data_IF_066546551812
#
_entry.id   IF_066546551812
#
_cell.length_a   1.000
_cell.length_b   1.000
_cell.length_c   1.000
_cell.angle_alpha   90.00
_cell.angle_beta   90.00
_cell.angle_gamma   90.00
#
_symmetry.space_group_name_H-M   'P 1'
#
loop_
_entity.id
_entity.type
_entity.pdbx_description
1 polymer ?
#
# COMPACT_ATOMS: atom_id res chain seq x y z
N UNK A 1 -52.11 16.27 23.89
CA UNK A 1 -50.95 16.61 24.27
C UNK A 1 -49.69 16.39 25.01
N UNK A 2 -49.44 14.56 24.31
CA UNK A 2 -48.54 14.19 25.62
C UNK A 2 -48.09 12.81 24.42
N UNK A 3 -47.75 12.85 23.38
CA UNK A 3 -47.06 11.80 22.52
C UNK A 3 -46.04 12.56 21.42
N UNK A 4 -45.28 13.72 21.49
CA UNK A 4 -44.63 14.45 21.29
C UNK A 4 -43.14 14.66 21.94
N UNK A 5 -42.93 13.80 23.11
CA UNK A 5 -41.92 14.10 24.12
C UNK A 5 -41.35 12.63 24.27
N UNK A 6 -40.86 11.82 24.00
CA UNK A 6 -40.02 10.40 23.56
C UNK A 6 -39.54 10.15 22.52
N UNK A 7 -39.08 11.39 21.46
CA UNK A 7 -38.48 10.77 20.41
C UNK A 7 -37.14 11.07 20.38
N UNK A 8 -36.36 11.87 21.90
CA UNK A 8 -35.28 12.53 21.68
C UNK A 8 -34.50 12.14 22.37
N UNK A 9 -34.57 10.45 23.15
CA UNK A 9 -33.56 9.81 23.74
C UNK A 9 -33.63 8.48 23.53
N UNK A 10 -33.20 8.11 22.07
CA UNK A 10 -33.33 7.24 21.37
C UNK A 10 -31.94 7.38 20.61
N UNK A 11 -31.58 8.60 20.31
CA UNK A 11 -29.84 8.76 19.51
C UNK A 11 -29.06 8.26 20.86
N UNK A 12 -28.61 7.23 21.56
CA UNK A 12 -27.79 6.94 22.21
C UNK A 12 -26.79 6.59 21.58
N UNK A 13 -25.71 7.31 21.36
CA UNK A 13 -24.82 7.35 21.33
C UNK A 13 -24.05 5.95 20.32
N UNK A 14 -23.88 6.18 19.20
CA UNK A 14 -22.91 5.65 18.22
C UNK A 14 -21.62 6.67 18.38
N UNK A 15 -21.08 6.67 19.30
CA UNK A 15 -19.77 6.74 19.56
C UNK A 15 -19.18 5.36 19.47
N UNK A 16 -18.82 5.47 18.10
CA UNK A 16 -17.87 4.01 17.98
C UNK A 16 -16.20 4.64 19.07
N UNK A 17 -16.43 4.48 19.99
CA UNK A 17 -14.84 4.72 20.70
C UNK A 17 -14.03 4.15 19.79
N UNK A 18 -13.17 5.29 19.93
CA UNK A 18 -11.94 5.38 18.80
C UNK A 18 -11.30 4.13 19.37
N UNK A 19 -10.36 3.23 18.98
CA UNK A 19 -9.46 2.08 19.62
C UNK A 19 -8.49 3.15 20.18
N UNK A 20 -7.68 2.35 21.27
CA UNK A 20 -6.33 3.52 21.94
C UNK A 20 -5.35 3.48 20.94
N UNK A 21 -4.68 4.51 20.54
CA UNK A 21 -3.93 4.65 19.54
C UNK A 21 -2.52 4.00 20.21
N UNK A 22 -2.23 2.94 18.83
CA UNK A 22 -1.44 1.93 18.76
C UNK A 22 0.12 3.03 18.33
N UNK A 23 0.83 2.89 19.06
CA UNK A 23 2.37 3.12 18.50
C UNK A 23 2.52 3.07 17.18
N UNK A 24 2.34 1.36 16.81
CA UNK A 24 2.98 0.91 15.97
C UNK A 24 1.75 0.41 14.94
N UNK A 25 1.94 -0.26 13.65
CA UNK A 25 1.35 -0.97 12.93
C UNK A 25 1.95 -1.49 11.72
N UNK A 26 1.65 -2.67 12.09
CA UNK A 26 1.60 -3.95 10.65
C UNK A 26 0.92 -3.49 9.33
N UNK A 27 1.13 -2.72 8.79
CA UNK A 27 0.43 -2.60 7.14
C UNK A 27 1.11 -3.75 6.16
N UNK A 28 0.00 -4.59 5.23
CA UNK A 28 -0.01 -5.43 4.52
C UNK A 28 -0.82 -4.97 3.12
N UNK A 29 -0.30 -5.03 2.34
CA UNK A 29 -0.97 -4.29 0.92
C UNK A 29 -0.86 -5.83 0.02
N UNK A 30 -1.92 -5.60 -1.46
CA UNK A 30 -1.78 -6.70 -2.43
C UNK A 30 -1.75 -5.54 -3.85
N UNK A 31 -0.85 -5.02 -4.47
CA UNK A 31 -1.78 -4.64 -5.86
C UNK A 31 -1.67 -5.90 -6.88
N UNK A 32 -2.69 -5.17 -7.62
CA UNK A 32 -3.03 -6.24 -8.56
C UNK A 32 -4.31 -5.72 -9.90
N UNK A 33 -4.13 -6.11 -11.07
CA UNK A 33 -4.47 -6.10 -12.04
C UNK A 33 -5.39 -6.46 -12.36
N UNK A 34 -6.74 -6.02 -13.24
CA UNK A 34 -7.67 -6.43 -13.55
C UNK A 34 -7.61 -6.78 -14.98
N UNK A 35 -7.67 -8.13 -15.44
CA UNK A 35 -6.91 -8.83 -16.70
C UNK A 35 -8.37 -8.26 -18.18
N UNK A 36 -9.62 -8.70 -17.15
CA UNK A 36 -11.09 -9.00 -17.58
C UNK A 36 -12.11 -7.55 -17.25
N UNK A 37 -11.73 -6.62 -17.50
CA UNK A 37 -12.62 -5.01 -17.10
C UNK A 37 -14.17 -5.24 -17.23
N UNK A 38 -14.66 -5.31 -16.34
CA UNK A 38 -16.42 -5.41 -16.34
C UNK A 38 -16.53 -3.56 -16.89
N UNK A 39 -15.77 -3.25 -18.31
CA UNK A 39 -16.02 -1.72 -18.80
C UNK A 39 -16.38 -1.38 -19.95
N UNK A 40 -17.94 -2.03 -19.90
CA UNK A 40 -18.35 -0.75 -21.72
C UNK A 40 -17.68 0.10 -21.88
N UNK A 41 -17.11 0.09 -23.31
CA UNK A 41 -16.29 1.23 -23.86
C UNK A 41 -16.17 2.60 -22.61
N UNK A 42 -15.60 2.52 -21.58
CA UNK A 42 -14.89 3.79 -20.38
C UNK A 42 -13.71 4.16 -21.35
N UNK A 43 -13.94 5.18 -21.81
CA UNK A 43 -12.64 6.12 -22.33
C UNK A 43 -11.80 6.64 -21.00
N UNK A 44 -11.08 6.05 -20.84
CA UNK A 44 -9.72 7.12 -19.81
C UNK A 44 -9.08 8.18 -20.13
N UNK A 45 -9.03 9.20 -19.96
CA UNK A 45 -8.54 10.04 -20.66
C UNK A 45 -6.76 9.89 -20.64
N UNK A 46 -6.12 10.57 -21.39
CA UNK A 46 -4.59 10.73 -21.77
C UNK A 46 -4.11 11.45 -20.12
N UNK A 47 -3.46 10.49 -19.65
CA UNK A 47 -2.74 11.28 -18.56
C UNK A 47 -2.20 12.09 -18.44
N UNK A 48 -2.31 13.43 -17.56
CA UNK A 48 -2.12 14.35 -17.92
C UNK A 48 -1.11 15.32 -16.98
N UNK A 49 -0.88 14.19 -15.37
CA UNK A 49 0.09 14.13 -14.56
C UNK A 49 0.10 12.79 -13.36
N UNK A 50 1.10 12.37 -13.05
CA UNK A 50 1.04 11.76 -12.03
C UNK A 50 1.68 11.80 -10.83
N UNK A 51 1.94 10.72 -10.01
CA UNK A 51 2.79 10.76 -8.22
C UNK A 51 3.47 12.02 -8.01
N UNK A 52 3.74 12.36 -7.01
CA UNK A 52 4.61 12.93 -6.75
C UNK A 52 6.20 11.88 -6.48
N UNK A 53 6.82 11.01 -7.18
CA UNK A 53 7.62 10.61 -7.12
C UNK A 53 8.93 11.25 -6.54
N UNK A 54 9.23 12.83 -6.65
CA UNK A 54 10.31 13.38 -5.77
C UNK A 54 10.70 13.30 -4.41
N UNK A 55 9.47 13.63 -4.00
CA UNK A 55 9.12 13.28 -2.35
C UNK A 55 9.13 11.78 -1.61
N UNK A 56 9.07 11.25 -2.72
CA UNK A 56 8.80 9.81 -2.22
C UNK A 56 10.06 8.93 -1.53
N UNK A 57 9.84 7.79 -0.71
CA UNK A 57 10.56 7.38 0.28
C UNK A 57 11.11 6.06 -0.39
N UNK A 58 12.38 5.82 -0.77
CA UNK A 58 12.26 3.92 -1.01
C UNK A 58 12.20 3.30 0.67
N UNK A 59 11.55 2.29 0.70
CA UNK A 59 11.17 1.25 1.84
C UNK A 59 12.81 1.01 2.17
N UNK A 60 13.55 0.72 1.20
CA UNK A 60 15.27 -0.28 1.67
C UNK A 60 15.83 1.10 2.73
N UNK A 61 15.40 2.57 2.51
CA UNK A 61 16.18 3.60 2.92
C UNK A 61 15.65 4.23 4.40
N UNK A 62 14.49 4.06 4.92
CA UNK A 62 13.53 4.08 5.67
C UNK A 62 13.64 3.42 6.55
N UNK A 63 14.14 3.45 7.83
CA UNK A 63 14.42 3.19 8.96
C UNK A 63 13.00 2.64 9.80
N UNK A 64 12.42 3.83 9.69
CA UNK A 64 11.26 3.40 10.35
C UNK A 64 10.17 2.66 9.91
N UNK A 65 10.60 1.85 8.53
CA UNK A 65 9.79 1.36 7.85
C UNK A 65 10.17 -0.09 7.63
N UNK A 66 9.66 -1.08 8.75
CA UNK A 66 10.28 -2.12 9.06
C UNK A 66 9.88 -3.38 8.11
N UNK A 67 10.41 -3.69 6.88
CA UNK A 67 9.86 -5.10 6.26
C UNK A 67 9.36 -6.14 7.00
N UNK A 68 8.18 -6.83 7.27
CA UNK A 68 8.25 -7.97 7.75
C UNK A 68 8.14 -9.26 6.86
N UNK A 69 8.25 -10.34 7.83
CA UNK A 69 9.18 -11.31 6.87
C UNK A 69 7.89 -12.19 6.32
N UNK A 70 7.64 -13.29 5.24
CA UNK A 70 6.79 -13.80 4.48
C UNK A 70 5.59 -14.71 5.34
N UNK A 71 6.73 -14.99 6.64
CA UNK A 71 5.65 -15.82 7.75
C UNK A 71 4.92 -14.98 8.46
N UNK A 72 4.82 -13.75 8.62
CA UNK A 72 4.06 -12.64 9.55
C UNK A 72 2.80 -11.81 8.36
N UNK A 73 2.92 -12.38 6.74
CA UNK A 73 1.66 -12.19 6.06
C UNK A 73 0.51 -12.72 6.36
N UNK A 74 -0.71 -11.85 6.11
CA UNK A 74 -1.71 -12.64 6.24
C UNK A 74 -2.62 -12.51 5.36
N UNK A 75 -2.42 -12.11 4.31
CA UNK A 75 -3.10 -11.96 2.66
C UNK A 75 -2.39 -13.05 1.98
N UNK A 76 -1.94 -13.83 2.19
CA UNK A 76 -0.88 -15.05 1.45
C UNK A 76 -2.17 -15.69 0.46
N UNK A 77 -3.27 -15.97 0.99
CA UNK A 77 -4.83 -17.09 1.33
C UNK A 77 -5.09 -16.29 0.01
N UNK A 78 -5.26 -14.91 -0.29
CA UNK A 78 -6.43 -13.74 -1.25
C UNK A 78 -5.16 -13.66 -2.18
N UNK A 79 -3.68 -13.04 -1.85
CA UNK A 79 -2.73 -13.20 -2.92
C UNK A 79 -2.82 -14.75 -3.93
N UNK A 80 -3.03 -15.61 -3.03
CA UNK A 80 -2.50 -17.29 -4.09
C UNK A 80 -4.13 -17.09 -4.69
N UNK A 81 -5.37 -16.88 -4.24
CA UNK A 81 -6.44 -16.84 -5.14
C UNK A 81 -6.91 -16.29 -6.62
N UNK A 82 -5.89 -14.50 -5.77
CA UNK A 82 -6.00 -14.02 -7.17
C UNK A 82 -4.50 -14.50 -8.11
N UNK A 83 -3.60 -14.97 -7.83
CA UNK A 83 -3.14 -15.53 -8.66
C UNK A 83 -3.42 -16.50 -9.33
N UNK A 84 -4.09 -17.45 -9.09
CA UNK A 84 -5.07 -18.96 -9.96
C UNK A 84 -6.13 -18.35 -10.61
N UNK A 85 -6.75 -16.69 -10.37
CA UNK A 85 -7.59 -16.16 -11.10
C UNK A 85 -7.38 -16.02 -12.81
N UNK A 86 -7.81 -16.54 -13.65
CA UNK A 86 -7.58 -15.83 -15.13
C UNK A 86 -8.33 -14.06 -15.20
N UNK A 87 -9.17 -13.84 -14.38
CA UNK A 87 -9.41 -12.74 -14.36
C UNK A 87 -8.65 -11.17 -13.90
N UNK A 88 -7.45 -11.84 -12.77
CA UNK A 88 -6.52 -11.08 -11.72
C UNK A 88 -4.90 -11.15 -12.34
N UNK A 89 -4.35 -10.51 -12.16
CA UNK A 89 -2.84 -10.18 -11.91
C UNK A 89 -2.18 -9.53 -10.48
N UNK A 90 -1.35 -10.34 -9.77
CA UNK A 90 -0.72 -9.68 -8.26
C UNK A 90 0.18 -8.97 -9.21
N UNK A 91 0.53 -7.95 -8.45
CA UNK A 91 1.58 -6.97 -8.82
C UNK A 91 3.14 -7.29 -8.26
N UNK A 92 2.13 -6.58 -6.63
CA UNK A 92 2.86 -6.23 -5.42
C UNK A 92 2.33 -6.95 -4.54
N UNK A 93 2.95 -7.51 -3.20
CA UNK A 93 2.45 -8.11 -1.88
C UNK A 93 3.50 -7.92 -1.03
N UNK A 94 3.22 -7.10 -0.40
CA UNK A 94 4.51 -6.72 0.64
C UNK A 94 3.38 -6.08 2.25
N UNK A 95 4.51 -6.62 3.16
CA UNK A 95 4.13 -6.02 4.36
C UNK A 95 5.09 -4.89 5.33
N UNK A 96 4.91 -4.23 5.66
CA UNK A 96 6.01 -3.82 6.76
C UNK A 96 5.36 -3.17 8.23
N UNK A 97 6.25 -3.07 8.77
CA UNK A 97 5.53 -2.38 10.30
C UNK A 97 6.16 -0.66 10.12
N UNK A 98 5.60 -0.03 11.06
CA UNK A 98 5.76 1.82 10.83
C UNK A 98 5.42 2.52 12.00
N UNK A 99 5.25 3.40 12.56
CA UNK A 99 4.92 4.22 13.63
C UNK A 99 3.18 4.38 13.34
N UNK A 100 2.70 5.09 13.85
CA UNK A 100 1.34 5.43 14.04
C UNK A 100 1.43 6.89 13.94
N UNK A 101 1.85 7.61 12.71
CA UNK A 101 2.30 8.72 12.44
C UNK A 101 1.04 9.44 11.86
N UNK A 102 1.43 10.63 12.14
CA UNK A 102 -0.22 11.57 12.13
C UNK A 102 0.34 12.12 10.44
N UNK A 103 -0.89 12.46 10.04
CA UNK A 103 -0.72 13.07 8.78
C UNK A 103 0.44 13.83 7.61
N UNK A 104 0.75 14.99 8.62
CA UNK A 104 1.84 15.91 8.02
C UNK A 104 3.41 15.13 8.38
N UNK A 105 3.54 13.86 9.06
CA UNK A 105 4.64 13.10 9.43
C UNK A 105 4.54 11.97 8.75
N UNK A 106 3.47 11.79 7.76
CA UNK A 106 3.97 10.17 7.19
C UNK A 106 4.30 10.52 5.79
N UNK A 107 5.30 9.62 5.59
CA UNK A 107 6.19 9.60 4.47
C UNK A 107 5.11 8.73 3.27
N UNK A 108 5.01 9.34 2.11
CA UNK A 108 4.88 8.81 1.25
C UNK A 108 5.97 7.91 0.50
N UNK A 109 5.55 6.51 0.05
CA UNK A 109 6.44 5.29 -0.06
C UNK A 109 6.07 4.99 -1.64
N UNK A 110 7.53 5.10 -2.23
CA UNK A 110 7.83 4.32 -3.91
C UNK A 110 7.35 3.65 -3.72
N UNK A 111 6.78 3.29 -4.76
CA UNK A 111 6.40 1.84 -5.50
C UNK A 111 6.93 1.87 -7.25
N UNK A 112 7.91 0.80 -7.06
CA UNK A 112 8.19 0.84 -8.61
C UNK A 112 7.98 -0.81 -9.36
N UNK A 113 7.69 -1.13 -10.45
CA UNK A 113 7.95 -2.44 -10.66
C UNK A 113 8.05 -2.16 -12.12
N UNK A 114 9.41 -2.67 -12.47
CA UNK A 114 9.91 -2.58 -14.04
C UNK A 114 8.83 -3.73 -14.82
N UNK A 115 8.79 -2.96 -16.43
CA UNK A 115 7.91 -3.67 -17.61
C UNK A 115 9.02 -5.08 -17.40
N UNK A 116 8.20 -6.63 -17.33
CA UNK A 116 9.21 -7.66 -17.60
C UNK A 116 9.62 -8.21 -16.09
N UNK A 117 9.31 -7.84 -14.85
CA UNK A 117 9.57 -8.31 -14.08
C UNK A 117 8.67 -9.43 -13.66
N UNK A 118 9.03 -10.48 -12.40
CA UNK A 118 8.46 -11.50 -12.09
C UNK A 118 7.64 -10.90 -10.92
N UNK A 119 6.31 -11.36 -11.65
CA UNK A 119 5.04 -10.93 -10.50
C UNK A 119 4.11 -12.56 -9.70
N UNK A 120 4.04 -11.97 -8.55
CA UNK A 120 4.26 -10.69 -8.11
C UNK A 120 5.70 -10.51 -7.70
N UNK A 121 5.36 -9.06 -6.76
CA UNK A 121 7.01 -8.84 -6.47
C UNK A 121 6.88 -8.54 -4.96
N UNK A 122 7.97 -9.12 -4.47
CA UNK A 122 7.98 -9.40 -2.48
C UNK A 122 9.18 -7.86 -2.62
N UNK A 123 8.63 -7.40 -1.68
CA UNK A 123 9.95 -6.01 -1.73
C UNK A 123 10.96 -6.21 -0.60
N UNK A 124 10.56 -7.23 0.31
CA UNK A 124 11.49 -7.66 1.02
C UNK A 124 12.80 -8.67 0.38
N UNK A 125 12.40 -9.22 -0.59
CA UNK A 125 13.81 -10.35 -1.14
C UNK A 125 13.76 -9.43 -3.01
N UNK A 126 13.78 -8.44 -3.28
CA UNK A 126 13.61 -7.50 -4.48
C UNK A 126 13.36 -6.12 -4.36
N UNK A 127 14.26 -5.19 -3.93
CA UNK A 127 13.97 -4.08 -3.49
C UNK A 127 13.55 -2.97 -4.94
N UNK A 128 12.27 -2.18 -4.17
CA UNK A 128 11.92 -1.46 -5.05
C UNK A 128 12.11 0.01 -5.66
N UNK A 129 13.25 -0.04 -6.37
CA UNK A 129 14.18 0.92 -6.61
C UNK A 129 13.75 1.00 -8.03
N UNK A 130 13.44 2.35 -8.84
CA UNK A 130 13.60 2.63 -9.66
C UNK A 130 15.00 2.48 -10.94
N UNK A 131 15.53 2.88 -11.76
CA UNK A 131 16.70 2.76 -12.41
C UNK A 131 16.45 4.31 -12.59
N UNK A 132 17.24 4.93 -12.01
CA UNK A 132 17.82 6.51 -12.27
C UNK A 132 17.33 7.08 -11.35
N UNK A 133 17.18 8.57 -11.54
CA UNK A 133 16.67 9.71 -10.90
C UNK A 133 15.35 10.31 -11.39
N UNK A 134 14.47 9.20 -11.87
CA UNK A 134 12.96 9.45 -12.17
C UNK A 134 12.56 10.19 -11.35
N UNK A 135 11.87 11.44 -12.01
CA UNK A 135 11.10 12.50 -10.94
C UNK A 135 9.54 12.43 -11.09
N UNK A 136 9.43 12.09 -12.41
CA UNK A 136 7.74 11.87 -13.15
C UNK A 136 7.73 10.69 -13.56
N UNK A 137 6.31 9.87 -13.61
CA UNK A 137 5.60 8.98 -14.43
C UNK A 137 6.42 8.68 -15.67
N UNK A 138 6.92 7.43 -15.87
CA UNK A 138 7.67 6.99 -16.94
C UNK A 138 6.34 6.82 -18.15
N UNK A 139 5.45 6.65 -17.72
CA UNK A 139 4.05 6.97 -18.64
C UNK A 139 3.75 7.79 -19.50
N UNK A 140 4.55 9.27 -18.62
CA UNK A 140 4.04 10.56 -19.29
C UNK A 140 5.56 11.07 -20.32
N UNK A 141 5.84 10.18 -20.91
CA UNK A 141 7.22 10.67 -21.20
C UNK A 141 7.67 9.54 -22.29
N UNK A 142 7.45 9.88 -23.74
CA UNK A 142 7.73 8.48 -24.74
C UNK A 142 9.40 8.19 -24.46
N UNK A 143 9.95 9.13 -24.19
CA UNK A 143 11.14 9.00 -24.20
C UNK A 143 11.63 8.20 -22.87
N UNK A 144 10.91 7.73 -22.54
CA UNK A 144 11.16 6.64 -21.17
C UNK A 144 10.78 5.17 -21.69
N UNK A 145 9.95 5.29 -22.77
CA UNK A 145 10.25 4.05 -22.62
C UNK A 145 11.36 3.30 -24.02
N UNK A 146 11.84 4.69 -24.76
CA UNK A 146 13.12 4.61 -25.50
C UNK A 146 14.26 4.30 -24.89
N UNK A 147 14.34 4.42 -23.15
CA UNK A 147 15.26 4.37 -22.78
C UNK A 147 15.32 2.87 -21.73
N UNK A 148 14.07 2.76 -21.87
CA UNK A 148 13.86 0.96 -21.08
C UNK A 148 13.54 1.58 -19.85
N UNK A 149 12.99 2.63 -19.43
CA UNK A 149 12.71 2.86 -18.56
C UNK A 149 11.44 3.22 -17.51
N UNK A 150 10.75 2.62 -18.58
CA UNK A 150 9.53 2.42 -18.16
C UNK A 150 8.94 1.61 -17.63
N UNK A 151 8.03 1.95 -16.38
CA UNK A 151 7.66 0.84 -15.15
C UNK A 151 6.83 0.26 -15.60
N UNK A 152 6.36 -0.76 -15.29
CA UNK A 152 4.99 -1.62 -15.05
C UNK A 152 3.91 -0.82 -14.16
N UNK A 153 4.16 -0.88 -13.01
CA UNK A 153 3.81 -0.01 -11.94
C UNK A 153 4.74 0.74 -11.48
N UNK A 154 4.26 2.30 -11.21
CA UNK A 154 5.01 3.04 -10.67
C UNK A 154 4.20 4.08 -9.82
N UNK A 155 4.49 4.68 -8.23
CA UNK A 155 3.96 5.43 -7.64
C UNK A 155 3.77 5.52 -6.79
N UNK A 156 3.46 6.05 -5.14
CA UNK A 156 3.28 6.10 -3.99
C UNK A 156 2.06 5.37 -2.75
N UNK A 157 2.56 4.73 -1.76
CA UNK A 157 1.72 4.46 -0.86
C UNK A 157 1.82 4.93 0.46
N UNK A 158 0.80 5.58 0.86
CA UNK A 158 1.49 6.23 2.47
C UNK A 158 0.01 5.91 3.33
N UNK A 159 0.47 5.64 4.33
CA UNK A 159 -0.62 5.14 5.32
C UNK A 159 -0.28 6.58 6.80
N UNK A 160 -1.01 6.98 7.27
CA UNK A 160 -1.16 7.79 8.01
C UNK A 160 -2.21 7.98 9.02
N UNK A 161 -2.22 8.12 10.63
CA UNK A 161 -3.34 7.84 11.30
C UNK A 161 -3.91 9.60 11.63
N UNK A 162 -5.10 9.57 11.64
CA UNK A 162 -5.70 10.82 12.63
C UNK A 162 -6.69 10.37 13.12
N UNK A 163 -7.88 11.01 13.49
CA UNK A 163 -9.23 9.98 13.73
C UNK A 163 -9.29 8.64 13.72
N UNK A 164 -8.82 8.20 12.25
CA UNK A 164 -9.03 7.21 11.66
C UNK A 164 -7.61 6.37 11.33
N UNK A 165 -7.23 5.44 10.75
CA UNK A 165 -6.19 5.36 9.88
C UNK A 165 -6.74 5.46 8.36
N UNK A 166 -5.64 5.33 7.29
CA UNK A 166 -5.80 6.07 5.96
C UNK A 166 -4.81 5.47 5.36
N UNK A 167 -5.32 5.05 4.42
CA UNK A 167 -4.61 4.80 3.13
C UNK A 167 -4.52 5.78 1.69
N UNK A 168 -3.26 5.91 1.63
CA UNK A 168 -3.85 7.10 0.50
C UNK A 168 -2.62 6.29 -0.79
N UNK A 169 -3.61 5.71 -1.86
CA UNK A 169 -2.74 5.49 -3.14
C UNK A 169 -2.85 6.52 -4.08
N UNK A 170 -1.56 6.47 -4.40
CA UNK A 170 -1.53 7.11 -5.98
C UNK A 170 -0.48 6.95 -6.97
N UNK A 171 -1.14 5.39 -8.07
CA UNK A 171 -0.57 4.60 -8.64
C UNK A 171 -0.69 4.98 -10.12
N UNK A 172 0.36 4.77 -10.87
CA UNK A 172 -0.05 4.69 -12.46
C UNK A 172 0.29 2.95 -12.55
N UNK A 173 -0.57 2.75 -13.39
CA UNK A 173 -0.19 1.39 -14.17
C UNK A 173 -0.27 1.13 -15.55
N UNK A 174 0.63 0.49 -16.05
CA UNK A 174 0.94 0.10 -17.80
C UNK A 174 0.45 -0.95 -18.07
N UNK A 175 -1.07 -0.46 -18.54
CA UNK A 175 -2.01 -1.46 -18.88
C UNK A 175 -1.37 -1.64 -20.76
N UNK A 176 -0.61 -2.96 -20.95
CA UNK A 176 -0.45 -4.07 -22.54
C UNK A 176 -2.04 -3.86 -23.09
N UNK A 177 -1.94 -2.88 -24.44
CA UNK A 177 -2.82 -3.22 -25.23
C UNK A 177 -2.44 -4.02 -26.47
N UNK A 178 -1.44 -4.26 -26.33
CA UNK A 178 -1.07 -5.35 -27.33
C UNK A 178 -0.27 -4.60 -28.98
N UNK A 179 0.35 -5.18 -29.43
CA UNK A 179 0.83 -4.47 -30.78
C UNK A 179 -0.19 -3.45 -31.38
N UNK A 180 0.39 -2.07 -31.77
CA UNK A 180 -0.42 -1.33 -32.68
C UNK A 180 -0.26 -1.93 -34.62
N UNK A 181 -1.53 -1.35 -35.14
CA UNK A 181 -1.10 -2.12 -36.44
C UNK A 181 -0.14 -1.00 -36.86
N UNK A 182 0.12 0.11 -36.58
CA UNK A 182 0.74 1.33 -36.73
C UNK A 182 2.18 1.45 -36.41
N UNK A 183 2.64 0.55 -36.04
CA UNK A 183 4.11 0.00 -35.15
C UNK A 183 4.96 -0.90 -36.04
N UNK A 184 6.11 -0.24 -36.11
CA UNK A 184 6.91 -0.67 -37.05
C UNK A 184 7.38 -2.13 -36.54
N UNK A 185 7.53 -2.83 -37.76
CA UNK A 185 7.79 -4.90 -37.05
C UNK A 185 9.25 -4.42 -36.86
N UNK A 186 9.96 -3.14 -36.97
CA UNK A 186 11.49 -3.53 -36.28
C UNK A 186 11.13 -2.50 -34.65
N UNK A 187 10.32 -2.22 -34.62
CA UNK A 187 10.44 -1.61 -33.01
C UNK A 187 10.97 -2.41 -32.20
N UNK A 188 11.82 -1.97 -31.14
CA UNK A 188 12.38 -3.18 -30.33
C UNK A 188 11.75 -3.24 -29.24
N UNK A 189 10.71 -3.46 -28.87
CA UNK A 189 9.74 -3.58 -27.94
C UNK A 189 8.63 -4.47 -28.88
N UNK A 190 8.65 -4.60 -30.02
CA UNK A 190 7.94 -5.20 -30.69
C UNK A 190 6.55 -4.64 -30.67
N UNK A 191 6.46 -2.98 -30.81
CA UNK A 191 5.62 -2.58 -31.33
C UNK A 191 3.98 -2.78 -30.29
N UNK A 192 4.45 -2.69 -29.26
CA UNK A 192 3.53 -3.27 -28.23
C UNK A 192 3.18 -1.31 -26.95
N UNK A 193 1.66 -1.44 -27.62
CA UNK A 193 0.98 -0.30 -26.88
C UNK A 193 0.77 -0.27 -25.40
N UNK A 194 1.27 0.48 -24.54
CA UNK A 194 1.06 0.72 -23.42
C UNK A 194 -0.24 2.28 -22.94
N UNK A 195 -1.12 1.60 -22.54
CA UNK A 195 -2.05 2.82 -21.53
C UNK A 195 -2.02 3.06 -20.64
N UNK A 196 -1.14 4.42 -19.80
CA UNK A 196 -1.23 4.40 -18.49
C UNK A 196 -2.59 4.54 -17.64
N UNK A 197 -2.88 3.77 -16.97
CA UNK A 197 -3.86 4.19 -16.23
C UNK A 197 -3.62 4.28 -14.32
N UNK A 198 -4.07 5.39 -14.19
CA UNK A 198 -3.87 6.10 -12.50
C UNK A 198 -5.27 5.82 -11.57
N UNK A 199 -4.46 5.03 -10.99
CA UNK A 199 -5.41 4.98 -9.24
C UNK A 199 -5.41 6.39 -8.71
N UNK A 200 -5.73 7.41 -8.41
CA UNK A 200 -5.54 7.98 -7.23
C UNK A 200 -6.89 8.28 -6.38
N UNK A 201 -6.39 7.41 -4.95
CA UNK A 201 -7.90 7.17 -4.05
C UNK A 201 -7.06 7.23 -2.51
N UNK A 202 -7.94 7.72 -1.96
CA UNK A 202 -7.66 7.81 -0.43
C UNK A 202 -9.07 6.73 0.64
N UNK A 203 -8.29 5.71 1.20
CA UNK A 203 -9.60 5.51 1.73
C UNK A 203 -9.02 5.23 3.46
N UNK A 204 -10.60 5.61 4.22
CA UNK A 204 -10.37 5.53 5.43
C UNK A 204 -9.84 4.01 5.91
N UNK A 205 -9.23 3.55 6.86
CA UNK A 205 -9.57 2.19 7.31
C UNK A 205 -9.71 1.89 9.07
N UNK A 206 -9.79 0.69 8.61
CA UNK A 206 -10.66 0.28 10.04
C UNK A 206 -9.54 -0.49 10.46
N UNK A 207 -8.77 -0.81 11.40
CA UNK A 207 -8.12 -1.97 11.96
C UNK A 207 -8.53 -3.12 12.08
N UNK A 208 -8.07 -4.17 11.75
CA UNK A 208 -8.18 -5.55 11.27
C UNK A 208 -9.29 -5.85 10.24
N UNK A 209 -9.33 -5.08 9.91
CA UNK A 209 -10.63 -5.38 8.63
C UNK A 209 -9.81 -5.04 7.34
N UNK A 210 -10.43 -5.66 6.12
CA UNK A 210 -9.92 -5.99 4.54
C UNK A 210 -10.26 -4.66 4.21
N UNK A 211 -9.69 -3.84 3.02
CA UNK A 211 -10.11 -2.73 2.73
C UNK A 211 -10.06 -2.96 1.29
N UNK A 212 -10.60 -2.18 0.50
CA UNK A 212 -10.31 -2.50 -1.19
C UNK A 212 -10.62 -1.22 -1.73
N UNK A 213 -9.44 -0.64 -2.39
CA UNK A 213 -9.22 0.82 -3.38
C UNK A 213 -9.34 -0.17 -4.78
N UNK A 214 -10.35 0.14 -5.22
CA UNK A 214 -10.87 -0.09 -6.57
C UNK A 214 -11.23 0.73 -7.71
N UNK A 215 -9.99 0.53 -8.77
CA UNK A 215 -10.25 1.09 -9.98
C UNK A 215 -10.25 -0.01 -11.29
N UNK A 216 -11.01 0.30 -12.33
CA UNK A 216 -11.35 -0.98 -13.37
C UNK A 216 -10.86 -2.17 -13.59
N UNK A 217 -8.98 -1.32 -14.20
CA UNK A 217 -7.94 -1.78 -14.23
C UNK A 217 -6.87 -2.02 -13.27
N UNK A 218 -7.21 -1.69 -12.00
CA UNK A 218 -6.27 -2.00 -10.60
C UNK A 218 -6.94 -1.84 -9.64
N UNK A 219 -6.30 -2.85 -8.97
CA UNK A 219 -6.90 -2.77 -7.61
C UNK A 219 -5.71 -2.58 -6.26
N UNK A 220 -6.29 -2.03 -5.13
CA UNK A 220 -5.34 -2.64 -3.68
C UNK A 220 -6.38 -3.08 -2.69
N UNK A 221 -5.88 -4.37 -2.27
CA UNK A 221 -5.94 -4.87 -0.76
C UNK A 221 -5.44 -4.53 0.16
N UNK A 222 -5.75 -3.73 1.24
CA UNK A 222 -4.61 -3.67 2.25
C UNK A 222 -5.80 -4.05 3.81
N UNK A 223 -4.57 -4.17 4.86
CA UNK A 223 -5.00 -4.81 5.86
C UNK A 223 -4.11 -4.11 6.95
N UNK A 224 -4.82 -3.25 8.18
CA UNK A 224 -4.08 -2.40 8.96
C UNK A 224 -3.85 -3.05 10.29
N UNK A 225 -3.13 -3.26 11.03
CA UNK A 225 -3.34 -3.98 12.44
C UNK A 225 -2.29 -3.36 13.51
N UNK A 226 -3.13 -2.59 14.13
CA UNK A 226 -1.76 -2.20 15.54
C UNK A 226 -1.03 -3.55 16.14
N UNK A 227 -0.30 -2.98 16.14
CA UNK A 227 1.01 -4.07 17.22
C UNK A 227 0.62 -3.89 18.83
N UNK A 228 0.61 -4.41 19.35
CA UNK A 228 0.30 -4.56 20.69
C UNK A 228 1.68 -4.24 21.73
N UNK A 229 1.65 -3.21 21.79
CA UNK A 229 2.67 -2.98 22.64
C UNK A 229 3.09 -4.00 23.88
N UNK A 230 4.67 -4.90 23.58
CA UNK A 230 4.77 -5.73 25.16
C UNK A 230 4.66 -5.17 26.26
N UNK A 231 3.92 -5.88 27.39
CA UNK A 231 3.75 -5.48 28.51
C UNK A 231 4.95 -5.44 28.94
N UNK A 232 5.60 -4.55 29.42
CA UNK A 232 6.98 -4.49 30.42
C UNK A 232 6.83 -5.88 30.98
N UNK A 233 7.83 -6.62 31.28
CA UNK A 233 7.33 -8.20 31.63
C UNK A 233 8.12 -7.83 33.62
N UNK A 234 6.81 -7.79 34.45
CA UNK A 234 7.09 -7.52 35.83
C UNK A 234 8.52 -8.03 36.62
N UNK A 235 9.10 -9.21 35.71
CA UNK A 235 9.93 -10.25 35.90
C UNK A 235 11.64 -9.66 36.18
N UNK A 236 11.55 -8.26 35.99
CA UNK A 236 12.84 -7.35 35.96
C UNK A 236 12.73 -6.98 37.31
N UNK A 237 12.07 -6.52 38.27
CA UNK A 237 11.97 -5.57 38.86
C UNK A 237 12.28 -6.60 40.42
N UNK A 238 11.94 -8.15 40.66
CA UNK A 238 12.23 -8.72 41.57
C UNK A 238 13.84 -9.63 42.24
N UNK A 239 14.51 -9.23 41.08
CA UNK A 239 16.07 -9.61 40.98
C UNK A 239 17.00 -8.41 42.05
N UNK A 240 16.34 -7.44 42.76
CA UNK A 240 17.02 -6.31 43.47
C UNK A 240 16.71 -6.46 44.77
N UNK A 241 16.57 -7.52 45.91
CA UNK A 241 16.73 -7.59 46.80
C UNK A 241 18.03 -7.67 47.30
N UNK A 242 18.59 -6.17 48.09
CA UNK A 242 20.15 -6.50 48.79
C UNK A 242 20.00 -7.09 49.79
N UNK A 243 21.29 -8.35 49.62
CA UNK A 243 21.48 -8.74 50.69
C UNK A 243 21.51 -8.25 52.04
N UNK A 244 20.49 -8.64 53.03
CA UNK A 244 20.73 -8.74 54.66
C UNK A 244 22.00 -8.23 55.12
N UNK A 245 22.36 -7.12 55.45
CA UNK A 245 23.42 -7.10 56.85
C UNK A 245 22.98 -6.86 58.10
N UNK A 246 22.27 -8.12 58.53
CA UNK A 246 22.48 -8.43 60.29
C UNK A 246 23.70 -7.58 60.74
N UNK A 247 23.81 -6.64 62.15
CA UNK A 247 24.64 -6.40 62.56
C UNK A 247 25.62 -7.53 64.03
N UNK A 248 27.10 -6.98 63.91
CA UNK A 248 27.22 -7.54 65.05
C UNK A 248 26.79 -7.88 66.10
N UNK A 249 27.23 -9.12 66.73
CA UNK A 249 27.91 -9.47 68.60
C UNK A 249 28.75 -9.98 68.09
#
# INVERSE_FOLDING_TARGET
MLLHRLLLAALALLMTAAAPAADQYDVEIIVYASLEPDTGEEYWPALESGPDLASAWYFDHTPALQPLPRKAYRLDAIAGALARSRQYRPLLHFAWRQPGWERDAALPVRVNIPIGANLPVYPESHPLRAPGTVTAPSGLSPESALRGEMQLLEGTLMVYRSRYLHLVADLVYQERLGPSADSSPYAEDGGVVYQPIRMQQSRRMRSNELHYLDHPRLGVIARITPVEAAEPSENAANTAEPPDASPTE
#
